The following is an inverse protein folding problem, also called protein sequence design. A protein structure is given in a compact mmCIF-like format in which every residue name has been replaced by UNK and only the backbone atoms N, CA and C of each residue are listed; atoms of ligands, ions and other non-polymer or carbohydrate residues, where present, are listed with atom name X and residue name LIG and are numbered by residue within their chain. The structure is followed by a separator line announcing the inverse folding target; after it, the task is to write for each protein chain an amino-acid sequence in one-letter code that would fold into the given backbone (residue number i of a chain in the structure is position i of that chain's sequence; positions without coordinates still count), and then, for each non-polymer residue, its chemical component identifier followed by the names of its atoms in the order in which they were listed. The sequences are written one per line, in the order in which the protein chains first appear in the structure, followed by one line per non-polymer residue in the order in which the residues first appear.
data_IF_128324858769
#
_entry.id   IF_128324858769
#
_cell.length_a   1.000
_cell.length_b   1.000
_cell.length_c   1.000
_cell.angle_alpha   90.00
_cell.angle_beta   90.00
_cell.angle_gamma   90.00
#
_symmetry.space_group_name_H-M   'P 1'
#
loop_
_entity.id
_entity.type
_entity.pdbx_description
1 polymer ?
#
# COMPACT_ATOMS: atom_id res chain seq x y z
N UNK A 1 22.62 -12.35 -19.06
CA UNK A 1 21.84 -12.74 -19.70
C UNK A 1 20.60 -13.34 -19.19
N UNK A 2 21.01 -14.47 -18.12
CA UNK A 2 20.07 -15.46 -17.23
C UNK A 2 19.44 -14.60 -16.20
N UNK A 3 20.06 -13.54 -15.49
CA UNK A 3 19.36 -12.53 -14.98
C UNK A 3 18.37 -12.00 -15.32
N UNK A 4 18.77 -11.45 -16.21
CA UNK A 4 17.51 -10.27 -17.06
C UNK A 4 16.05 -11.39 -17.31
N UNK A 5 16.76 -12.72 -17.78
CA UNK A 5 15.37 -13.59 -18.04
C UNK A 5 14.80 -13.97 -16.95
N UNK A 6 15.29 -14.02 -15.82
CA UNK A 6 14.29 -14.19 -13.97
C UNK A 6 13.97 -13.22 -13.56
N UNK A 7 14.39 -12.15 -13.91
CA UNK A 7 13.61 -10.17 -13.84
C UNK A 7 12.73 -10.63 -14.92
N UNK A 8 12.70 -10.61 -15.82
CA UNK A 8 11.40 -10.65 -17.19
C UNK A 8 10.37 -11.80 -16.64
N UNK A 9 10.91 -12.55 -15.71
CA UNK A 9 9.57 -13.97 -15.04
C UNK A 9 8.99 -12.98 -14.04
N UNK A 10 9.81 -12.26 -13.30
CA UNK A 10 9.65 -11.49 -12.15
C UNK A 10 8.47 -10.32 -12.06
N UNK A 11 8.60 -9.46 -13.44
CA UNK A 11 8.79 -8.52 -13.71
C UNK A 11 8.37 -8.63 -15.41
N UNK A 12 7.32 -9.03 -15.73
CA UNK A 12 7.06 -9.46 -17.25
C UNK A 12 6.98 -7.52 -18.21
N UNK A 13 7.66 -7.71 -18.89
CA UNK A 13 7.99 -6.27 -19.58
C UNK A 13 6.67 -6.25 -20.50
N UNK A 14 6.07 -7.58 -20.61
CA UNK A 14 5.12 -7.18 -22.05
C UNK A 14 3.38 -6.92 -21.22
N UNK A 15 3.75 -7.02 -19.82
CA UNK A 15 2.10 -6.63 -19.43
C UNK A 15 2.16 -5.32 -19.63
N UNK A 16 0.91 -4.62 -20.06
CA UNK A 16 0.95 -3.20 -20.29
C UNK A 16 0.55 -2.83 -18.85
N UNK A 17 1.07 -1.47 -18.23
CA UNK A 17 0.80 -0.84 -16.79
C UNK A 17 -0.56 -0.89 -16.86
N UNK A 18 -1.28 -1.46 -15.72
CA UNK A 18 -2.61 -0.71 -14.96
C UNK A 18 -3.31 0.14 -16.13
N UNK A 19 -3.98 0.30 -16.32
CA UNK A 19 -4.94 1.56 -17.30
C UNK A 19 -4.94 2.96 -16.28
N UNK A 20 -5.29 2.15 -15.13
CA UNK A 20 -5.77 2.91 -13.65
C UNK A 20 -4.57 2.84 -12.57
N UNK A 21 -4.18 4.10 -11.92
CA UNK A 21 -3.12 3.86 -10.77
C UNK A 21 -3.78 3.19 -9.95
N UNK A 22 -3.38 1.90 -8.82
CA UNK A 22 -3.63 1.33 -7.83
C UNK A 22 -3.98 2.49 -6.38
N UNK A 23 -5.10 2.75 -6.70
CA UNK A 23 -5.08 3.91 -5.70
C UNK A 23 -5.36 3.20 -3.66
N UNK A 24 -4.49 3.38 -3.34
CA UNK A 24 -3.91 3.04 -1.52
C UNK A 24 -4.67 4.01 -0.62
N UNK A 25 -5.46 3.48 0.13
CA UNK A 25 -5.88 4.34 1.05
C UNK A 25 -4.73 5.26 2.38
N UNK A 26 -3.39 5.47 1.69
CA UNK A 26 -2.61 6.23 2.18
C UNK A 26 -3.06 7.51 2.53
N UNK A 27 -2.26 8.32 3.01
CA UNK A 27 -2.58 9.58 3.39
C UNK A 27 -2.77 10.51 2.61
N UNK A 28 -2.76 10.66 1.33
CA UNK A 28 -3.53 11.26 0.30
C UNK A 28 -4.90 11.37 0.44
N UNK A 29 -5.51 10.11 0.21
CA UNK A 29 -6.99 10.08 0.64
C UNK A 29 -7.26 10.85 1.70
N UNK A 30 -6.85 11.26 2.46
CA UNK A 30 -7.53 11.84 3.46
C UNK A 30 -7.80 13.10 3.27
N UNK A 31 -6.64 14.03 1.77
CA UNK A 31 -7.03 15.39 1.16
C UNK A 31 -7.56 15.08 0.29
N UNK A 32 -7.56 14.39 -0.38
CA UNK A 32 -7.71 13.46 -2.03
C UNK A 32 -8.84 12.54 -2.39
N UNK A 33 -10.14 12.40 -2.19
CA UNK A 33 -11.00 11.19 -2.13
C UNK A 33 -10.79 10.68 -3.68
N UNK A 34 -11.11 9.29 -3.63
CA UNK A 34 -10.60 7.87 -4.74
C UNK A 34 -11.50 8.57 -5.62
N UNK A 35 -11.55 9.08 -6.96
CA UNK A 35 -11.85 8.50 -8.02
C UNK A 35 -12.89 7.11 -7.71
N UNK A 36 -14.31 7.52 -8.23
CA UNK A 36 -15.04 6.06 -8.08
C UNK A 36 -14.98 4.78 -8.54
N UNK A 37 -14.05 5.23 -9.64
CA UNK A 37 -13.45 3.82 -10.87
C UNK A 37 -12.31 3.59 -10.52
N UNK A 38 -11.77 4.10 -9.47
CA UNK A 38 -10.21 3.51 -9.29
C UNK A 38 -10.03 1.96 -8.23
N UNK A 39 -9.70 1.41 -9.03
CA UNK A 39 -9.22 -0.45 -8.34
C UNK A 39 -8.56 0.04 -6.96
N UNK A 40 -9.26 -0.03 -6.00
CA UNK A 40 -8.76 -0.59 -4.52
C UNK A 40 -8.08 -1.85 -4.20
N UNK A 41 -6.94 -1.81 -3.79
CA UNK A 41 -6.06 -3.22 -3.06
C UNK A 41 -6.38 -3.51 -1.85
N UNK A 42 -7.13 -4.76 -1.47
CA UNK A 42 -7.72 -5.09 -0.39
C UNK A 42 -6.55 -5.30 0.15
N UNK A 43 -5.62 -5.89 -0.33
CA UNK A 43 -4.35 -6.21 0.54
C UNK A 43 -3.67 -5.05 1.02
N UNK A 44 -3.31 -4.32 0.21
CA UNK A 44 -2.44 -2.95 0.72
C UNK A 44 -3.21 -2.38 1.71
N UNK A 45 -4.69 -1.96 1.25
CA UNK A 45 -5.90 -1.90 2.70
C UNK A 45 -5.52 -2.23 3.86
N UNK A 46 -5.33 -3.92 3.82
CA UNK A 46 -5.80 -4.75 5.43
C UNK A 46 -4.08 -4.07 5.95
N UNK A 47 -2.80 -4.22 4.68
CA UNK A 47 -1.74 -4.27 5.38
C UNK A 47 -1.35 -2.56 5.99
N UNK A 48 -2.29 -1.44 5.38
CA UNK A 48 -2.43 -0.38 5.95
C UNK A 48 -3.30 -0.18 7.36
N UNK A 49 -4.49 -0.63 7.24
CA UNK A 49 -5.02 -0.57 8.49
C UNK A 49 -4.29 -1.40 9.95
N UNK A 50 -3.55 -2.42 9.83
CA UNK A 50 -2.95 -3.09 10.72
C UNK A 50 -1.59 -2.51 10.91
N UNK A 51 -1.21 -1.79 10.32
CA UNK A 51 0.43 -1.33 10.41
C UNK A 51 -0.18 0.45 10.87
N UNK A 52 -1.79 0.78 10.97
CA UNK A 52 -1.74 1.97 11.49
C UNK A 52 -2.11 1.56 13.47
N UNK A 53 -2.99 0.04 13.27
CA UNK A 53 -3.37 -0.27 14.46
C UNK A 53 -2.04 -0.40 15.40
N UNK A 54 -1.31 -1.03 14.73
CA UNK A 54 -0.08 -1.18 15.80
C UNK A 54 0.92 0.01 16.07
N UNK A 55 0.86 0.55 15.07
CA UNK A 55 1.58 2.37 15.56
C UNK A 55 0.44 2.73 16.63
N UNK A 56 -0.79 2.59 16.66
CA UNK A 56 -1.71 3.23 17.26
C UNK A 56 -1.56 2.29 19.17
N UNK A 57 -0.97 1.15 18.85
CA UNK A 57 -0.77 0.24 19.85
C UNK A 57 0.27 0.74 20.64
N UNK A 58 1.32 0.67 20.26
CA UNK A 58 2.50 0.94 20.90
C UNK A 58 2.92 2.22 21.61
N UNK A 59 2.36 3.14 20.24
CA UNK A 59 2.14 4.91 20.73
C UNK A 59 1.57 4.72 22.09
N UNK A 60 -0.12 3.77 22.45
CA UNK A 60 -0.63 3.99 23.43
C UNK A 60 0.12 3.53 25.00
N UNK A 61 1.14 2.69 24.41
CA UNK A 61 2.44 2.07 25.55
C UNK A 61 2.93 3.20 25.85
N UNK A 62 3.88 3.75 24.75
CA UNK A 62 4.74 5.21 24.77
C UNK A 62 3.78 6.55 25.67
N UNK A 63 2.69 6.88 25.48
CA UNK A 63 2.30 7.67 26.07
C UNK A 63 1.72 7.25 27.75
N UNK A 64 1.40 5.59 27.65
CA UNK A 64 1.25 5.55 29.38
C UNK A 64 2.47 5.14 30.34
N UNK A 65 4.08 4.97 29.27
CA UNK A 65 5.10 4.98 30.30
C UNK A 65 5.72 6.61 30.53
N UNK A 66 5.15 7.21 29.91
CA UNK A 66 5.66 9.22 30.35
C UNK A 66 4.73 9.48 31.33
N UNK A 67 3.62 9.05 32.04
CA UNK A 67 2.98 9.48 33.12
C UNK A 67 3.73 8.86 34.15
#
# INVERSE_FOLDING_TARGET
MVVGLCLAILFPPWEAPPLQPLEFLGMHFVLTPPTPEAIISQLLLTIELVTIAIAGLYGSFFFRSKS
#
